data_IF_226720241540
#
_entry.id   IF_226720241540
#
_cell.length_a   1.000
_cell.length_b   1.000
_cell.length_c   1.000
_cell.angle_alpha   90.00
_cell.angle_beta   90.00
_cell.angle_gamma   90.00
#
_symmetry.space_group_name_H-M   'P 1'
#
loop_
_entity.id
_entity.type
_entity.pdbx_description
1 polymer ?
#
# COMPACT_ATOMS: atom_id res chain seq x y z
N UNK A 1 11.87 9.63 -8.58
CA UNK A 1 10.82 10.20 -9.94
C UNK A 1 9.53 11.32 -9.44
N UNK A 2 9.56 12.34 -9.99
CA UNK A 2 7.60 12.41 -9.05
C UNK A 2 6.80 11.95 -9.60
N UNK A 3 5.67 11.82 -9.09
CA UNK A 3 4.41 11.43 -9.79
C UNK A 3 4.05 12.46 -11.01
N UNK A 4 3.95 12.07 -12.44
CA UNK A 4 3.50 13.17 -13.32
C UNK A 4 1.87 13.97 -13.14
N UNK A 5 2.01 15.26 -13.56
CA UNK A 5 1.01 15.94 -13.56
C UNK A 5 -0.02 15.53 -13.73
N UNK A 6 -0.62 14.71 -14.80
CA UNK A 6 -1.78 14.18 -15.21
C UNK A 6 -2.28 13.08 -14.00
N UNK A 7 -1.64 12.62 -13.04
CA UNK A 7 -1.77 12.19 -12.09
C UNK A 7 -2.80 12.78 -10.88
N UNK A 8 -2.75 13.99 -11.33
CA UNK A 8 -3.97 14.56 -10.46
C UNK A 8 -4.85 14.43 -10.65
N UNK A 9 -5.53 14.54 -12.07
CA UNK A 9 -6.47 13.97 -12.73
C UNK A 9 -7.17 12.60 -12.57
N UNK A 10 -5.96 11.79 -13.80
CA UNK A 10 -6.83 11.16 -13.56
C UNK A 10 -6.28 9.47 -12.46
N UNK A 11 -5.54 9.77 -11.28
CA UNK A 11 -5.01 9.14 -10.55
C UNK A 11 -4.38 7.91 -10.59
N UNK A 12 -3.92 7.62 -11.38
CA UNK A 12 -3.33 6.32 -12.36
C UNK A 12 -2.02 7.09 -13.13
N UNK A 13 -0.68 6.32 -12.92
CA UNK A 13 0.42 6.11 -13.85
C UNK A 13 0.91 4.82 -13.53
N UNK A 14 2.03 4.37 -14.65
CA UNK A 14 2.47 3.34 -14.77
C UNK A 14 4.13 3.21 -15.49
N UNK A 15 4.85 2.35 -15.12
CA UNK A 15 6.56 2.59 -15.53
C UNK A 15 6.25 1.32 -15.82
N UNK A 16 6.51 0.87 -17.12
CA UNK A 16 6.75 -0.75 -18.14
C UNK A 16 7.95 -0.78 -17.84
N UNK A 17 9.06 -1.51 -16.96
CA UNK A 17 9.85 -1.70 -17.34
C UNK A 17 10.27 -2.85 -16.63
N UNK A 18 11.07 -3.72 -18.35
CA UNK A 18 11.47 -5.29 -17.71
C UNK A 18 10.71 -6.11 -19.24
N UNK A 19 11.80 -6.85 -19.21
CA UNK A 19 11.78 -8.65 -20.47
C UNK A 19 11.38 -9.59 -19.70
N UNK A 20 11.06 -9.90 -18.65
CA UNK A 20 10.29 -10.93 -18.45
C UNK A 20 8.84 -11.10 -18.73
N UNK A 21 8.13 -11.71 -18.79
CA UNK A 21 6.75 -12.45 -18.41
C UNK A 21 6.35 -12.20 -16.78
N UNK A 22 5.26 -11.17 -16.56
CA UNK A 22 5.06 -11.17 -15.23
C UNK A 22 4.43 -12.33 -14.55
N UNK A 23 4.36 -13.17 -13.57
CA UNK A 23 3.36 -14.07 -12.79
C UNK A 23 3.09 -13.85 -11.66
N UNK A 24 3.37 -12.68 -10.93
CA UNK A 24 3.20 -12.29 -9.62
C UNK A 24 3.16 -10.82 -9.31
N UNK A 25 2.33 -10.62 -8.48
CA UNK A 25 2.40 -9.13 -7.85
C UNK A 25 2.16 -8.86 -6.54
N UNK A 26 2.28 -7.79 -5.98
CA UNK A 26 2.14 -7.12 -5.01
C UNK A 26 1.70 -6.11 -4.48
N UNK A 27 0.84 -5.92 -3.92
CA UNK A 27 -0.15 -4.09 -3.68
C UNK A 27 0.69 -3.71 -2.60
N UNK A 28 1.37 -2.34 -2.79
CA UNK A 28 1.52 -1.63 -1.47
C UNK A 28 1.09 -0.57 -1.15
N UNK A 29 0.42 -0.34 -0.36
CA UNK A 29 0.36 1.08 0.41
C UNK A 29 -0.25 1.40 2.02
N UNK A 30 -0.63 2.37 2.05
CA UNK A 30 -0.86 2.91 3.09
C UNK A 30 -1.88 2.18 4.18
N UNK A 31 -2.22 1.43 5.44
CA UNK A 31 -3.77 0.89 5.78
C UNK A 31 -4.71 2.18 5.79
N UNK A 32 -5.98 1.71 5.61
CA UNK A 32 -7.02 2.17 4.92
C UNK A 32 -7.12 2.66 3.44
N UNK A 33 -5.26 2.41 2.43
CA UNK A 33 -5.83 2.77 1.55
C UNK A 33 -6.58 1.45 0.03
N UNK A 34 -7.09 0.72 0.88
CA UNK A 34 -7.89 -0.57 -0.43
C UNK A 34 -6.74 -1.14 -1.15
N UNK A 35 -5.45 -1.64 -0.20
CA UNK A 35 -4.80 -2.53 -0.63
C UNK A 35 -5.52 -4.28 -0.63
N UNK A 36 -6.36 -4.36 0.43
CA UNK A 36 -7.08 -5.63 0.13
C UNK A 36 -8.12 -5.82 -0.74
N UNK A 37 -9.05 -4.73 -0.86
CA UNK A 37 -9.39 -4.58 -2.43
C UNK A 37 -8.73 -4.93 -3.56
N UNK A 38 -8.01 -3.88 -4.07
CA UNK A 38 -7.04 -4.21 -5.01
C UNK A 38 -6.14 -5.88 -5.06
N UNK A 39 -6.27 -5.71 -4.25
CA UNK A 39 -5.67 -7.49 -4.46
C UNK A 39 -6.85 -8.76 -4.62
N UNK A 40 -7.92 -8.38 -4.22
CA UNK A 40 -8.40 -9.33 -4.03
C UNK A 40 -9.35 -9.42 -5.16
N UNK A 41 -9.61 -8.21 -6.15
CA UNK A 41 -10.04 -8.13 -7.42
C UNK A 41 -9.33 -7.92 -8.94
N UNK A 42 -8.31 -8.03 -8.29
CA UNK A 42 -6.86 -8.49 -9.04
C UNK A 42 -7.07 -10.17 -9.36
N UNK A 43 -6.93 -10.66 -8.32
CA UNK A 43 -6.62 -12.56 -7.90
C UNK A 43 -7.82 -13.16 -8.57
N UNK A 44 -9.01 -11.74 -8.62
CA UNK A 44 -10.21 -12.80 -9.34
C UNK A 44 -10.41 -12.65 -10.51
N UNK A 45 -9.44 -11.55 -11.47
CA UNK A 45 -9.49 -11.32 -13.01
C UNK A 45 -8.27 -11.16 -13.89
N UNK A 46 -7.22 -12.18 -13.02
CA UNK A 46 -6.04 -12.40 -13.62
C UNK A 46 -5.78 -13.98 -13.24
N UNK A 47 -4.18 -14.30 -13.62
CA UNK A 47 -3.34 -15.40 -13.90
C UNK A 47 -2.75 -15.28 -12.28
N UNK A 48 -2.68 -13.98 -12.57
CA UNK A 48 -1.14 -13.39 -11.60
C UNK A 48 -1.33 -13.83 -10.11
N UNK A 49 -0.17 -14.16 -9.76
CA UNK A 49 0.13 -14.85 -8.26
C UNK A 49 -0.01 -13.40 -7.34
N UNK A 50 -0.87 -13.55 -6.43
CA UNK A 50 -0.41 -12.34 -5.15
C UNK A 50 0.66 -13.08 -4.26
N UNK A 51 1.68 -11.89 -3.34
CA UNK A 51 2.47 -12.57 -2.77
C UNK A 51 2.95 -11.42 -2.04
N UNK A 52 3.83 -11.68 -1.14
CA UNK A 52 3.99 -10.34 0.36
C UNK A 52 5.34 -11.26 0.27
N UNK A 53 6.51 -10.95 -0.70
CA UNK A 53 7.47 -11.36 -0.79
C UNK A 53 8.85 -9.99 -1.02
N UNK A 54 8.10 -8.46 -0.90
CA UNK A 54 8.91 -7.49 -1.08
C UNK A 54 8.54 -7.06 0.58
N UNK A 55 7.94 -7.73 1.82
CA UNK A 55 7.68 -7.50 2.80
C UNK A 55 6.06 -7.24 3.19
N UNK A 56 5.93 -6.46 4.20
CA UNK A 56 4.90 -6.02 4.64
C UNK A 56 4.10 -4.96 3.96
N UNK A 57 2.56 -5.09 3.20
CA UNK A 57 2.18 -4.50 2.59
C UNK A 57 2.48 -2.75 3.07
N UNK A 58 2.03 -2.26 4.35
CA UNK A 58 1.98 -1.43 4.50
C UNK A 58 3.21 -0.47 5.75
N UNK A 59 4.32 -1.34 5.20
CA UNK A 59 5.23 -0.90 6.07
C UNK A 59 6.07 0.40 4.74
N UNK A 60 7.37 0.65 5.15
CA UNK A 60 8.37 1.53 3.95
C UNK A 60 8.59 0.23 2.85
N UNK A 61 8.82 0.46 1.87
CA UNK A 61 9.33 -0.51 0.77
C UNK A 61 11.00 -0.68 1.25
N UNK A 62 11.64 -2.01 1.92
CA UNK A 62 12.52 -2.08 2.25
C UNK A 62 13.08 -3.46 2.23
N UNK A 63 12.94 -3.78 0.93
CA UNK A 63 13.14 -4.93 0.35
C UNK A 63 14.25 -5.25 -0.12
N UNK A 64 14.70 -6.81 -0.29
CA UNK A 64 16.28 -7.30 -0.57
C UNK A 64 16.33 -7.42 -2.18
N UNK A 65 15.24 -7.47 -2.64
CA UNK A 65 15.37 -7.23 -4.04
C UNK A 65 13.74 -7.19 -4.74
N UNK A 66 13.52 -6.89 -5.96
CA UNK A 66 12.21 -7.19 -6.80
C UNK A 66 12.24 -8.21 -7.62
N UNK A 67 11.71 -9.67 -7.85
CA UNK A 67 11.76 -10.69 -8.53
C UNK A 67 11.62 -9.93 -9.67
N UNK A 68 12.34 -10.33 -10.95
CA UNK A 68 11.76 -10.22 -12.34
C UNK A 68 10.41 -10.47 -13.03
N UNK A 69 9.77 -11.17 -12.68
CA UNK A 69 8.56 -11.67 -12.54
C UNK A 69 7.32 -11.11 -11.99
N UNK A 70 7.43 -10.11 -11.28
CA UNK A 70 6.91 -9.34 -10.12
C UNK A 70 6.19 -7.88 -10.86
N UNK A 71 5.37 -7.74 -10.66
CA UNK A 71 4.82 -6.75 -10.68
C UNK A 71 4.55 -5.87 -9.28
N UNK A 72 4.82 -4.57 -8.91
CA UNK A 72 4.59 -3.68 -8.27
C UNK A 72 3.23 -2.88 -8.41
N UNK A 73 2.10 -2.71 -7.19
CA UNK A 73 1.00 -1.98 -7.56
C UNK A 73 1.27 -1.06 -6.10
N UNK A 74 0.86 0.24 -6.46
CA UNK A 74 0.99 1.23 -5.32
C UNK A 74 -0.34 2.34 -4.96
N UNK A 75 -1.10 1.62 -4.02
CA UNK A 75 -3.16 2.42 -3.85
C UNK A 75 -1.89 3.53 -2.82
N UNK A 76 -2.86 4.55 -3.33
CA UNK A 76 -2.84 5.85 -2.42
C UNK A 76 -4.52 5.78 -2.47
N UNK A 77 -4.87 6.76 -1.64
CA UNK A 77 -6.33 6.95 -1.35
C UNK A 77 -5.94 8.46 -0.93
N UNK A 78 -7.16 9.59 -1.18
CA UNK A 78 -7.57 11.02 -1.16
C UNK A 78 -6.98 11.38 0.51
N UNK A 79 -6.43 12.51 1.04
CA UNK A 79 -5.80 12.22 2.40
C UNK A 79 -6.58 12.45 3.53
N UNK A 80 -8.35 13.16 2.95
CA UNK A 80 -9.08 13.80 4.29
C UNK A 80 -10.19 11.80 3.64
N UNK A 81 -10.15 11.24 2.83
CA UNK A 81 -11.14 9.94 2.79
C UNK A 81 -9.98 9.22 3.96
N UNK A 82 -8.74 8.77 3.45
CA UNK A 82 -7.99 7.72 4.20
C UNK A 82 -7.88 8.30 5.53
N UNK A 83 -8.01 10.03 6.26
CA UNK A 83 -7.67 10.00 7.24
C UNK A 83 -8.70 9.55 7.84
N UNK A 84 -10.07 9.96 7.33
CA UNK A 84 -11.32 9.03 7.89
C UNK A 84 -11.54 7.34 8.16
N UNK A 85 -10.93 6.77 7.47
CA UNK A 85 -10.87 5.13 7.25
C UNK A 85 -9.95 4.88 8.08
N UNK A 86 -8.88 5.69 8.25
CA UNK A 86 -7.71 5.18 9.32
C UNK A 86 -8.41 5.50 10.51
N UNK A 87 -8.74 6.98 11.00
CA UNK A 87 -9.77 7.07 12.57
C UNK A 87 -10.73 6.01 12.58
N UNK A 88 -11.82 5.70 11.72
CA UNK A 88 -12.75 4.17 12.17
C UNK A 88 -11.94 2.76 12.27
N UNK A 89 -10.99 2.79 11.52
CA UNK A 89 -10.21 1.53 11.83
C UNK A 89 -8.59 1.65 12.12
N UNK A 90 -8.48 2.38 13.64
CA UNK A 90 -6.69 2.57 13.60
C UNK A 90 -6.45 1.42 14.32
N UNK A 91 -6.12 0.69 13.02
CA UNK A 91 -5.01 -0.67 13.28
C UNK A 91 -3.85 -0.67 13.86
N UNK A 92 -3.36 -1.49 14.85
CA UNK A 92 -2.39 -1.27 15.41
C UNK A 92 -2.12 0.10 16.23
N UNK A 93 -2.96 1.34 16.06
CA UNK A 93 -2.64 2.06 17.12
C UNK A 93 -2.80 1.77 18.97
N UNK A 94 -2.28 2.31 19.99
CA UNK A 94 -2.02 1.93 20.83
C UNK A 94 -3.72 2.61 21.47
N UNK A 95 -4.02 2.18 22.60
CA UNK A 95 -5.74 2.03 23.16
C UNK A 95 -5.37 3.92 23.55
N UNK A 96 -4.17 4.74 23.59
CA UNK A 96 -4.37 6.27 24.25
C UNK A 96 -4.71 6.20 22.71
N UNK A 97 -4.29 6.59 21.63
CA UNK A 97 -4.62 6.64 20.19
C UNK A 97 -5.96 6.77 19.46
N UNK A 98 -6.40 5.34 20.08
CA UNK A 98 -7.62 5.07 19.69
C UNK A 98 -8.87 5.53 20.55
N UNK A 99 -8.64 6.14 21.69
CA UNK A 99 -9.42 6.47 22.70
C UNK A 99 -9.84 8.58 21.99
N UNK A 100 -8.72 9.03 20.98
CA UNK A 100 -8.81 10.32 20.98
C UNK A 100 -10.09 11.11 20.08
N UNK A 101 -10.55 11.63 19.99
CA UNK A 101 -11.41 12.78 19.29
C UNK A 101 -10.33 12.97 17.83
N UNK A 102 -11.31 12.80 16.63
CA UNK A 102 -10.96 12.81 15.47
C UNK A 102 -9.86 14.26 15.05
N UNK A 103 -10.35 15.24 15.86
CA UNK A 103 -9.64 16.65 15.70
C UNK A 103 -7.73 16.19 16.31
N UNK A 104 -7.82 15.49 17.63
CA UNK A 104 -6.53 15.22 18.11
C UNK A 104 -6.07 14.12 17.76
N UNK A 105 -6.76 13.25 17.50
CA UNK A 105 -6.13 11.79 16.44
C UNK A 105 -5.38 12.03 15.37
N UNK A 106 -5.37 13.10 14.83
CA UNK A 106 -5.03 13.69 13.61
C UNK A 106 -3.79 14.38 14.19
N UNK A 107 -3.29 14.91 15.06
CA UNK A 107 -2.58 15.91 15.42
C UNK A 107 -1.78 15.08 16.53
N UNK A 108 -2.10 13.77 16.93
CA UNK A 108 -1.03 13.25 18.01
C UNK A 108 -0.22 12.35 17.68
N UNK A 109 0.95 12.78 18.11
CA UNK A 109 2.19 11.38 18.07
C UNK A 109 1.80 10.39 17.22
N UNK A 110 1.92 9.85 16.54
CA UNK A 110 1.71 8.23 15.67
C UNK A 110 2.07 7.43 16.80
N UNK A 111 1.68 6.55 17.43
CA UNK A 111 1.94 5.59 18.47
C UNK A 111 1.12 3.91 18.04
N UNK A 112 1.88 2.99 17.74
CA UNK A 112 1.04 1.60 16.94
C UNK A 112 2.37 0.46 17.63
N UNK A 113 1.90 -0.16 17.97
CA UNK A 113 1.96 -1.67 18.60
C UNK A 113 1.74 -3.28 17.87
N UNK A 114 2.73 -4.22 17.85
CA UNK A 114 2.10 -5.27 17.28
C UNK A 114 1.19 -5.63 18.23
N UNK A 115 -0.04 -5.57 18.04
CA UNK A 115 -1.20 -5.37 19.01
C UNK A 115 -1.78 -7.19 18.28
N UNK A 116 -1.62 -7.56 17.13
CA UNK A 116 -2.35 -8.77 16.37
C UNK A 116 -1.21 -9.00 15.32
N UNK A 117 -0.38 -10.03 16.13
CA UNK A 117 0.98 -10.49 16.09
C UNK A 117 0.27 -11.63 14.50
N UNK A 118 -0.40 -12.27 14.57
CA UNK A 118 -1.20 -12.85 13.16
C UNK A 118 -1.10 -11.86 11.83
N UNK A 119 -0.86 -10.72 11.99
CA UNK A 119 -1.03 -9.88 10.53
C UNK A 119 0.59 -9.74 10.30
N UNK A 120 1.94 -10.09 10.90
CA UNK A 120 2.68 -10.03 10.55
C UNK A 120 3.57 -11.43 10.76
N UNK A 121 3.93 -11.36 9.61
CA UNK A 121 4.83 -12.93 9.36
C UNK A 121 6.24 -12.69 9.73
N UNK A 122 7.30 -14.12 10.25
CA UNK A 122 7.99 -14.10 11.72
C UNK A 122 7.86 -13.41 13.00
N UNK A 123 6.36 -12.65 13.36
CA UNK A 123 6.24 -12.23 14.36
C UNK A 123 5.49 -13.84 15.37
N UNK A 124 6.48 -14.07 15.53
CA UNK A 124 5.55 -15.61 15.87
C UNK A 124 6.04 -15.73 17.93
N UNK A 125 6.96 -14.87 18.58
CA UNK A 125 7.58 -14.73 20.00
C UNK A 125 6.49 -13.91 20.78
N UNK A 126 6.06 -14.66 21.81
CA UNK A 126 5.53 -13.77 22.97
C UNK A 126 6.14 -12.64 23.08
N UNK A 127 7.51 -12.41 23.61
CA UNK A 127 7.84 -11.12 24.07
C UNK A 127 7.99 -10.02 22.45
N UNK A 128 7.32 -10.05 21.63
CA UNK A 128 7.13 -9.02 20.26
C UNK A 128 5.81 -8.58 20.38
N UNK A 129 4.88 -8.68 21.27
CA UNK A 129 3.03 -8.71 21.48
C UNK A 129 3.27 -7.97 22.29
N UNK A 130 2.80 -6.28 21.96
CA UNK A 130 2.67 -5.01 22.24
C UNK A 130 3.89 -4.21 21.59
N UNK A 131 5.32 -4.95 21.51
CA UNK A 131 6.01 -4.07 21.10
C UNK A 131 6.29 -2.94 19.82
N UNK A 132 6.50 -1.63 19.81
CA UNK A 132 6.69 -0.73 19.23
C UNK A 132 6.67 -1.15 17.48
N UNK A 133 5.98 -0.64 16.90
CA UNK A 133 5.78 -1.55 15.65
C UNK A 133 6.72 -0.39 14.78
N UNK A 134 7.56 -0.89 14.61
CA UNK A 134 8.86 -0.19 13.51
C UNK A 134 8.66 -0.21 11.94
N UNK A 135 7.78 -0.54 11.47
CA UNK A 135 7.16 -0.15 10.43
C UNK A 135 6.56 1.16 10.53
N UNK A 136 6.11 1.63 11.47
CA UNK A 136 5.38 3.13 11.43
C UNK A 136 6.46 4.20 12.32
N UNK A 137 7.65 3.72 12.17
CA UNK A 137 8.90 4.81 12.82
C UNK A 137 9.95 5.75 11.18
N UNK A 138 10.30 6.19 11.69
CA UNK A 138 10.96 7.19 10.84
C UNK A 138 12.44 5.93 10.51
N UNK A 139 12.07 5.66 9.18
CA UNK A 139 13.13 4.44 8.62
C UNK A 139 14.93 4.09 8.67
N UNK A 140 15.07 5.86 8.99
CA UNK A 140 16.57 6.25 9.17
C UNK A 140 16.85 5.73 10.92
N UNK A 141 16.02 7.19 11.34
CA UNK A 141 16.27 7.38 12.85
C UNK A 141 15.43 6.67 14.31
N UNK A 142 14.23 5.84 13.69
CA UNK A 142 13.83 4.75 14.56
C UNK A 142 12.50 6.15 15.76
N UNK A 143 12.71 7.40 15.17
CA UNK A 143 11.75 8.08 15.86
C UNK A 143 10.16 8.10 14.92
N UNK A 144 9.33 8.11 16.52
CA UNK A 144 8.03 8.34 16.31
C UNK A 144 7.80 9.55 15.20
N UNK A 145 7.00 9.44 14.63
CA UNK A 145 6.22 10.45 14.11
C UNK A 145 5.48 11.35 14.43
N UNK A 146 5.62 12.77 14.74
CA UNK A 146 4.81 13.70 15.39
C UNK A 146 3.42 13.59 15.04
N UNK A 147 2.61 13.28 13.81
CA UNK A 147 1.65 12.78 13.93
C UNK A 147 1.05 12.28 12.69
N UNK A 148 0.07 11.21 12.08
CA UNK A 148 -0.60 10.97 11.10
C UNK A 148 -0.18 10.91 9.99
N UNK A 149 -0.27 12.41 9.72
CA UNK A 149 0.34 13.14 8.20
C UNK A 149 1.76 13.14 8.53
N UNK A 150 2.41 13.30 8.85
CA UNK A 150 3.77 13.16 8.99
C UNK A 150 4.26 11.94 8.54
N UNK A 151 3.80 10.80 9.45
CA UNK A 151 4.21 9.30 8.70
C UNK A 151 3.26 9.09 7.21
N UNK A 152 2.16 10.02 6.74
CA UNK A 152 1.74 9.40 5.63
C UNK A 152 2.57 10.07 4.48
N UNK A 153 3.30 11.45 4.92
CA UNK A 153 4.37 12.11 3.54
C UNK A 153 5.55 10.90 3.50
N UNK A 154 5.94 10.20 4.63
CA UNK A 154 6.74 9.59 4.60
C UNK A 154 6.48 8.27 3.90
N UNK A 155 5.80 7.67 4.55
CA UNK A 155 5.32 6.69 3.84
C UNK A 155 5.04 6.83 2.17
N UNK A 156 3.89 7.69 1.39
CA UNK A 156 3.59 8.18 0.47
C UNK A 156 5.17 8.39 -0.21
N UNK A 157 5.57 9.15 0.12
CA UNK A 157 6.97 9.56 -0.70
C UNK A 157 7.79 8.15 -0.83
N UNK A 158 8.32 7.10 0.07
CA UNK A 158 8.83 5.90 -0.11
C UNK A 158 7.94 5.20 -1.10
N UNK A 159 6.30 5.39 -1.45
CA UNK A 159 5.79 4.46 -2.39
C UNK A 159 6.16 5.09 -3.86
N UNK A 160 6.05 6.66 -4.12
CA UNK A 160 6.36 7.23 -4.68
C UNK A 160 8.16 6.68 -5.60
N UNK A 161 8.90 6.36 -4.89
CA UNK A 161 9.70 6.18 -4.83
C UNK A 161 10.26 4.91 -5.27
N UNK A 162 8.96 3.90 -5.76
CA UNK A 162 8.88 2.87 -6.50
C UNK A 162 8.58 3.07 -8.12
N UNK A 163 8.74 4.41 -8.30
CA UNK A 163 8.68 4.14 -9.75
C UNK A 163 9.76 4.58 -10.39
N UNK A 164 10.50 5.10 -9.68
CA UNK A 164 12.27 4.51 -10.18
C UNK A 164 13.16 3.61 -10.55
N UNK A 165 12.25 2.20 -9.64
CA UNK A 165 12.65 1.11 -9.35
C UNK A 165 13.36 0.14 -10.92
N UNK A 166 13.49 -0.57 -10.85
CA UNK A 166 13.81 -1.37 -11.97
C UNK A 166 12.36 -2.55 -12.56
N UNK A 167 11.65 -2.66 -12.54
CA UNK A 167 10.37 -3.13 -12.25
C UNK A 167 9.10 -2.57 -12.64
N UNK A 168 8.37 -3.54 -13.35
CA UNK A 168 6.91 -2.44 -13.50
C UNK A 168 5.97 -2.03 -12.14
N UNK A 169 6.02 -1.03 -12.41
CA UNK A 169 5.49 -0.65 -11.06
C UNK A 169 4.16 0.13 -11.50
N UNK A 170 2.73 0.03 -11.37
CA UNK A 170 1.25 0.95 -11.19
C UNK A 170 1.16 2.30 -9.69
N UNK A 171 1.06 2.70 -10.05
CA UNK A 171 0.83 3.86 -9.21
C UNK A 171 -0.75 4.39 -9.49
N UNK A 172 -1.89 4.01 -8.29
CA UNK A 172 -3.01 4.57 -8.84
C UNK A 172 -3.60 5.08 -6.98
N UNK A 173 -4.68 5.82 -7.36
CA UNK A 173 -6.04 6.23 -6.95
C UNK A 173 -6.83 5.80 -6.61
N UNK A 174 -7.15 5.06 -5.35
CA UNK A 174 -8.60 4.58 -4.83
C UNK A 174 -9.46 4.27 -5.34
N UNK A 175 -10.11 6.05 -5.12
CA UNK A 175 -11.33 6.58 -5.70
C UNK A 175 -11.70 6.37 -7.19
N UNK A 176 -10.91 7.38 -7.94
CA UNK A 176 -10.29 6.81 -9.80
C UNK A 176 -10.92 4.97 -10.29
N UNK A 177 -9.90 4.23 -8.92
CA UNK A 177 -10.25 2.94 -9.23
C UNK A 177 -11.69 2.16 -8.78
N UNK A 178 -12.13 2.77 -7.36
CA UNK A 178 -13.94 2.73 -7.38
C UNK A 178 -14.62 3.18 -8.42
N UNK A 179 -14.45 4.12 -8.80
CA UNK A 179 -15.59 4.88 -9.95
C UNK A 179 -15.86 3.72 -11.61
N UNK A 180 -14.83 3.32 -11.69
CA UNK A 180 -14.78 2.19 -12.64
C UNK A 180 -13.29 1.28 -12.09
N UNK A 181 -13.55 -0.28 -11.94
CA UNK A 181 -12.37 -1.40 -11.40
C UNK A 181 -12.01 -1.47 -12.69
N UNK A 182 -13.42 -1.93 -13.92
CA UNK A 182 -12.97 -2.74 -14.95
C UNK A 182 -12.13 -2.14 -15.51
N UNK A 183 -12.56 -0.86 -16.52
CA UNK A 183 -11.47 0.52 -17.13
C UNK A 183 -9.80 0.45 -15.81
N UNK A 184 -10.10 0.34 -15.16
CA UNK A 184 -8.62 0.30 -13.88
C UNK A 184 -7.88 -0.67 -13.92
N UNK A 185 -8.67 -1.61 -14.00
CA UNK A 185 -7.54 -3.45 -14.39
C UNK A 185 -7.43 -3.49 -15.67
N UNK A 186 -8.00 -3.04 -16.86
CA UNK A 186 -7.56 -3.24 -17.95
C UNK A 186 -6.43 -1.95 -18.21
N UNK A 187 -6.38 -0.75 -17.88
CA UNK A 187 -5.15 -0.11 -17.18
C UNK A 187 -3.76 -1.21 -16.69
N UNK A 188 -4.25 -1.36 -16.13
CA UNK A 188 -3.00 -2.21 -15.13
C UNK A 188 -2.45 -3.66 -15.96
N UNK A 189 -3.53 -4.30 -16.74
CA UNK A 189 -2.94 -4.95 -17.63
C UNK A 189 -2.46 -4.57 -18.78
N UNK A 190 -2.43 -3.66 -19.64
CA UNK A 190 -2.04 -3.36 -20.23
C UNK A 190 -0.69 -3.07 -19.93
N UNK A 191 -0.43 -1.91 -18.78
CA UNK A 191 1.07 -1.64 -18.09
C UNK A 191 1.87 -2.94 -17.76
N UNK A 192 1.16 -3.88 -17.89
CA UNK A 192 2.09 -5.72 -17.33
C UNK A 192 1.98 -6.36 -18.54
N UNK A 193 1.41 -5.92 -19.55
CA UNK A 193 1.50 -6.60 -20.95
C UNK A 193 0.96 -8.10 -20.33
N UNK A 194 0.30 -8.28 -19.69
CA UNK A 194 -0.56 -9.49 -18.90
C UNK A 194 -2.18 -9.38 -20.12
N UNK A 195 -2.59 -10.44 -19.46
CA UNK A 195 -3.93 -10.99 -20.59
C UNK A 195 -5.12 -10.88 -19.01
N UNK A 196 -6.45 -10.60 -19.24
CA UNK A 196 -7.07 -10.73 -18.24
C UNK A 196 -7.91 -11.99 -18.10
N UNK A 197 -9.06 -12.34 -17.36
CA UNK A 197 -9.62 -13.73 -17.87
C UNK A 197 -11.00 -12.77 -18.38
N UNK A 198 -11.69 -14.07 -19.29
CA UNK A 198 -12.48 -13.69 -19.88
C UNK A 198 -13.82 -12.56 -19.62
N UNK A 199 -13.78 -13.04 -18.24
CA UNK A 199 -15.14 -12.46 -17.49
C UNK A 199 -14.67 -11.71 -16.93
N UNK A 200 -14.92 -10.38 -16.20
CA UNK A 200 -14.68 -9.34 -15.10
C UNK A 200 -15.69 -10.05 -13.99
N UNK A 201 -14.90 -10.44 -12.83
CA UNK A 201 -15.64 -10.52 -11.59
C UNK A 201 -15.57 -9.55 -10.78
N UNK A 202 -16.43 -8.84 -10.33
CA UNK A 202 -16.69 -7.78 -9.63
C UNK A 202 -16.41 -8.50 -7.92
N UNK A 203 -15.89 -7.93 -6.58
CA UNK A 203 -15.96 -7.90 -5.54
C UNK A 203 -16.17 -6.74 -4.39
#
# INVERSE_FOLDING_TARGET
MPLPDSFATTGFCATTVGRHKIQRFQVLGERGSGTNYITKILTLNTDLKPTDMLGWKHGFPHMLAVPFDMAVICVVRRADNWARSLFETPWHSTARVQALPFSDFIRAPWDTVIDKPKYFKGVFQPMMRMAPLQHDRHPLTGAMFENVFALRQAKVSALVSMLGRDCPVVFLRMEEFQADPQASLAAIFDSFCTTPRDNFTPF
#
